data_IF_506346394062
#
_entry.id   IF_506346394062
#
_cell.length_a   1.000
_cell.length_b   1.000
_cell.length_c   1.000
_cell.angle_alpha   90.00
_cell.angle_beta   90.00
_cell.angle_gamma   90.00
#
_symmetry.space_group_name_H-M   'P 1'
#
loop_
_entity.id
_entity.type
_entity.pdbx_description
1 polymer ?
#
# COMPACT_ATOMS: atom_id res chain seq x y z
N UNK A 1 -19.94 -7.36 -1.78
CA UNK A 1 -19.43 -6.19 -2.39
C UNK A 1 -19.01 -4.66 -2.03
N UNK A 2 -19.72 -4.60 -0.89
CA UNK A 2 -19.90 -3.25 -0.12
C UNK A 2 -18.71 -3.70 0.67
N UNK A 3 -18.25 -4.95 1.24
CA UNK A 3 -16.76 -5.30 2.12
C UNK A 3 -15.55 -4.38 1.05
N UNK A 4 -15.57 -4.88 -0.31
CA UNK A 4 -14.33 -4.82 -0.72
C UNK A 4 -14.21 -3.26 -1.06
N UNK A 5 -15.34 -2.62 -1.83
CA UNK A 5 -15.65 -1.52 -1.45
C UNK A 5 -14.88 -0.47 -0.88
N UNK A 6 -15.55 -0.45 0.76
CA UNK A 6 -14.78 0.16 1.84
C UNK A 6 -13.30 -0.36 2.10
N UNK A 7 -12.75 -1.65 2.04
CA UNK A 7 -11.53 -1.82 2.33
C UNK A 7 -10.40 -0.86 1.10
N UNK A 8 -11.12 -1.15 -0.36
CA UNK A 8 -10.33 -0.61 -1.06
C UNK A 8 -10.18 1.22 -0.75
N UNK A 9 -11.32 1.60 -0.54
CA UNK A 9 -11.77 3.11 0.10
C UNK A 9 -10.44 3.29 1.01
N UNK A 10 -10.54 2.74 2.36
CA UNK A 10 -9.44 2.64 3.31
C UNK A 10 -8.13 2.88 2.59
N UNK A 11 -8.02 1.91 1.76
CA UNK A 11 -6.11 1.54 1.53
C UNK A 11 -6.29 3.22 0.61
N UNK A 12 -6.65 3.63 -0.09
CA UNK A 12 -7.43 4.56 -1.12
C UNK A 12 -6.65 6.06 -0.37
N UNK A 13 -7.92 6.21 0.93
CA UNK A 13 -7.47 6.99 1.60
C UNK A 13 -5.81 7.03 2.28
N UNK A 14 -5.64 5.89 2.86
CA UNK A 14 -4.06 5.73 3.81
C UNK A 14 -3.23 6.59 2.38
N UNK A 15 -3.35 5.79 1.19
CA UNK A 15 -2.34 6.37 0.44
C UNK A 15 -2.38 7.33 0.06
N UNK A 16 -3.33 8.36 -0.26
CA UNK A 16 -3.54 9.49 -0.30
C UNK A 16 -2.95 10.75 0.44
N UNK A 17 -3.39 10.15 1.78
CA UNK A 17 -2.60 10.73 3.15
C UNK A 17 -1.35 10.42 3.49
N UNK A 18 -0.35 9.17 2.94
CA UNK A 18 1.21 9.49 3.08
C UNK A 18 1.24 10.28 1.92
N UNK A 19 0.69 10.37 0.92
CA UNK A 19 1.49 11.28 -0.37
C UNK A 19 1.21 12.57 0.06
N UNK A 20 -0.02 13.01 0.53
CA UNK A 20 0.10 14.12 1.58
C UNK A 20 0.72 14.61 2.36
N UNK A 21 1.02 13.92 3.59
CA UNK A 21 2.51 14.45 4.26
C UNK A 21 3.26 14.30 3.89
N UNK A 22 4.33 13.60 2.87
CA UNK A 22 5.45 13.85 1.96
C UNK A 22 5.54 15.20 1.59
N UNK A 23 3.90 15.54 0.59
CA UNK A 23 4.53 16.61 0.08
C UNK A 23 4.29 18.19 1.35
N UNK A 24 3.63 17.94 2.00
CA UNK A 24 3.50 18.35 2.96
C UNK A 24 4.97 19.20 3.70
N UNK A 25 5.94 17.79 3.97
CA UNK A 25 7.13 17.69 4.59
C UNK A 25 8.26 18.55 3.47
N UNK A 26 8.20 18.08 1.81
CA UNK A 26 8.91 18.64 1.20
C UNK A 26 8.35 20.29 1.18
N UNK A 27 6.97 20.70 1.25
CA UNK A 27 7.21 22.33 1.46
C UNK A 27 7.20 22.77 2.25
N UNK A 28 7.15 22.13 3.65
CA UNK A 28 8.25 22.61 5.17
C UNK A 28 9.44 22.95 4.89
N UNK A 29 10.21 21.91 4.10
CA UNK A 29 11.65 21.78 4.42
C UNK A 29 12.05 23.02 3.39
N UNK A 30 11.19 23.84 2.07
CA UNK A 30 11.54 24.27 1.41
C UNK A 30 11.86 23.60 0.22
N UNK A 31 11.73 22.24 -0.32
CA UNK A 31 12.47 21.89 -1.17
C UNK A 31 11.58 21.34 -2.19
N UNK A 32 10.71 22.33 -3.17
CA UNK A 32 10.07 22.24 -3.47
C UNK A 32 10.38 21.05 -4.49
N UNK A 33 11.57 20.60 -5.45
CA UNK A 33 12.04 20.15 -6.27
C UNK A 33 11.75 18.82 -5.64
N UNK A 34 11.39 18.31 -4.62
CA UNK A 34 11.65 16.69 -4.46
C UNK A 34 9.56 16.62 -4.76
N UNK A 35 9.00 17.24 -4.82
CA UNK A 35 7.63 17.73 -4.54
C UNK A 35 7.39 16.63 -6.29
N UNK A 36 8.48 17.27 -7.48
CA UNK A 36 8.24 16.78 -8.59
C UNK A 36 8.50 15.01 -8.54
N UNK A 37 9.49 14.72 -7.86
CA UNK A 37 9.98 13.29 -7.38
C UNK A 37 8.52 12.20 -6.39
N UNK A 38 8.00 13.20 -5.55
CA UNK A 38 7.55 12.21 -4.86
C UNK A 38 5.90 11.95 -6.36
N UNK A 39 5.57 13.06 -7.29
CA UNK A 39 4.91 13.00 -8.50
C UNK A 39 5.30 11.65 -8.97
N UNK A 40 6.18 11.81 -9.69
CA UNK A 40 7.06 10.60 -10.07
C UNK A 40 6.74 9.06 -9.86
N UNK A 41 7.63 9.20 -8.37
CA UNK A 41 7.39 7.75 -7.33
C UNK A 41 5.60 7.47 -7.71
N UNK A 42 4.55 8.43 -7.35
CA UNK A 42 3.14 7.97 -7.52
C UNK A 42 2.92 7.51 -8.94
N UNK A 43 3.46 8.25 -10.03
CA UNK A 43 2.80 8.21 -11.64
C UNK A 43 3.85 6.63 -11.86
N UNK A 44 5.17 6.12 -11.24
CA UNK A 44 5.15 4.93 -11.90
C UNK A 44 4.69 3.96 -11.20
N UNK A 45 4.39 4.36 -9.40
CA UNK A 45 3.34 3.10 -8.89
C UNK A 45 2.39 2.89 -9.60
N UNK A 46 1.44 4.02 -10.42
CA UNK A 46 -0.01 3.67 -11.18
C UNK A 46 0.37 2.62 -12.45
N UNK A 47 1.35 3.07 -12.64
CA UNK A 47 2.17 2.35 -14.09
C UNK A 47 2.05 0.69 -13.85
N UNK A 48 2.94 1.16 -12.86
CA UNK A 48 3.40 -0.71 -12.39
C UNK A 48 2.24 -1.51 -12.01
N UNK A 49 1.37 -0.98 -11.30
CA UNK A 49 0.16 -1.74 -10.50
C UNK A 49 -0.48 -2.08 -11.81
N UNK A 50 -1.64 -0.81 -12.78
CA UNK A 50 -2.22 -1.59 -13.92
C UNK A 50 -1.37 -2.03 -15.21
N UNK A 51 0.06 -2.21 -15.02
CA UNK A 51 1.02 -2.86 -15.65
C UNK A 51 0.63 -4.52 -15.32
N UNK A 52 0.75 -4.31 -14.30
CA UNK A 52 0.96 -6.11 -13.10
C UNK A 52 -0.27 -6.16 -13.11
N UNK A 53 -1.81 -5.95 -13.14
CA UNK A 53 -2.63 -6.10 -13.38
C UNK A 53 -3.40 -6.16 -15.01
N UNK A 54 -2.55 -5.85 -16.08
CA UNK A 54 -2.96 -6.14 -17.21
C UNK A 54 -2.08 -7.57 -17.79
N UNK A 55 -0.98 -7.30 -17.48
CA UNK A 55 0.17 -8.62 -17.51
C UNK A 55 -0.64 -9.89 -17.07
N UNK A 56 -1.44 -10.25 -15.89
CA UNK A 56 -1.94 -11.02 -15.36
C UNK A 56 -3.23 -11.53 -15.51
N UNK A 57 -3.99 -10.28 -16.15
CA UNK A 57 -4.95 -10.25 -17.05
C UNK A 57 -4.95 -11.40 -18.17
N UNK A 58 -3.84 -10.58 -19.15
CA UNK A 58 -3.52 -11.16 -20.43
C UNK A 58 -2.89 -12.60 -20.44
N UNK A 59 -1.88 -13.15 -18.81
CA UNK A 59 -1.74 -14.56 -19.19
C UNK A 59 -3.15 -15.24 -19.14
N UNK A 60 -3.75 -14.94 -18.19
CA UNK A 60 -5.10 -15.98 -17.52
C UNK A 60 -5.93 -15.98 -18.68
N UNK A 61 -5.96 -14.81 -19.80
CA UNK A 61 -7.42 -14.92 -20.84
C UNK A 61 -6.47 -15.63 -22.04
N UNK A 62 -5.51 -16.07 -21.74
CA UNK A 62 -4.29 -16.65 -23.04
C UNK A 62 -4.19 -18.52 -22.54
N UNK A 63 -4.66 -18.33 -21.55
CA UNK A 63 -4.16 -19.98 -20.50
C UNK A 63 -5.59 -21.08 -20.84
N UNK A 64 -4.79 -22.28 -21.12
CA UNK A 64 -6.32 -23.33 -21.37
C UNK A 64 -6.81 -23.40 -20.15
N UNK A 65 -8.26 -24.06 -20.34
CA UNK A 65 -9.23 -24.21 -18.88
C UNK A 65 -8.18 -25.62 -18.05
N UNK A 66 -7.18 -26.05 -18.47
CA UNK A 66 -6.85 -26.73 -17.24
C UNK A 66 -5.71 -26.28 -16.40
N UNK A 67 -5.10 -24.89 -16.80
CA UNK A 67 -3.64 -24.04 -16.58
C UNK A 67 -4.11 -23.30 -15.39
N UNK A 68 -5.66 -22.72 -16.38
CA UNK A 68 -6.11 -21.24 -15.62
C UNK A 68 -6.53 -21.38 -14.11
N UNK A 69 -7.08 -22.85 -13.75
CA UNK A 69 -7.45 -23.10 -12.38
C UNK A 69 -6.43 -23.15 -11.23
N UNK A 70 -4.92 -23.78 -11.71
CA UNK A 70 -3.94 -23.78 -11.27
C UNK A 70 -2.88 -22.23 -10.66
N UNK A 71 -3.45 -21.41 -11.93
CA UNK A 71 -2.61 -20.43 -11.30
C UNK A 71 -3.47 -19.37 -10.80
N UNK A 72 -4.89 -19.38 -10.92
CA UNK A 72 -5.64 -18.58 -9.86
C UNK A 72 -5.75 -19.10 -8.24
N UNK A 73 -6.03 -20.75 -8.33
CA UNK A 73 -5.70 -21.51 -7.18
C UNK A 73 -4.53 -20.63 -6.08
N UNK A 74 -2.75 -20.73 -7.04
CA UNK A 74 -2.06 -20.54 -6.44
C UNK A 74 -1.70 -18.83 -6.12
N UNK A 75 -2.31 -17.69 -6.80
CA UNK A 75 -2.66 -16.41 -6.75
C UNK A 75 -3.44 -16.29 -5.93
N UNK A 76 -4.95 -17.03 -5.09
CA UNK A 76 -5.50 -16.95 -4.28
C UNK A 76 -4.64 -17.64 -2.61
N UNK A 77 -3.76 -18.27 -2.60
CA UNK A 77 -2.97 -18.94 -1.50
C UNK A 77 -1.53 -17.79 -1.05
N UNK A 78 -1.23 -17.27 -2.27
CA UNK A 78 -0.08 -16.24 -2.10
C UNK A 78 -1.44 -14.97 -1.71
N UNK A 79 -2.49 -14.04 -2.15
CA UNK A 79 -3.25 -13.38 -1.82
C UNK A 79 -3.66 -13.23 0.11
N UNK A 80 -4.02 -14.44 -0.04
CA UNK A 80 -4.44 -14.62 1.35
C UNK A 80 -3.10 -14.64 2.46
N UNK A 81 -1.58 -15.01 2.37
CA UNK A 81 -0.68 -15.31 2.46
C UNK A 81 0.06 -13.86 3.35
N UNK A 82 -0.14 -12.77 1.99
CA UNK A 82 0.20 -11.63 2.05
C UNK A 82 -0.82 -11.00 2.97
N UNK A 83 -2.22 -10.96 2.78
CA UNK A 83 -3.22 -10.51 3.73
C UNK A 83 -2.76 -10.41 5.12
N UNK A 84 -2.90 -11.86 5.21
CA UNK A 84 -1.99 -12.23 6.60
C UNK A 84 -1.00 -11.74 7.76
N UNK A 85 0.19 -11.49 6.53
CA UNK A 85 1.33 -11.00 7.15
C UNK A 85 0.85 -9.39 7.11
N UNK A 86 0.42 -8.46 6.34
CA UNK A 86 -0.33 -7.24 6.67
C UNK A 86 -1.32 -7.14 7.83
N UNK A 87 -1.95 -8.06 8.11
CA UNK A 87 -2.46 -7.83 9.86
C UNK A 87 -1.53 -8.44 10.38
N UNK A 88 -0.87 -8.74 10.50
CA UNK A 88 0.27 -9.28 11.42
C UNK A 88 1.50 -7.80 12.08
N UNK A 89 1.40 -7.38 9.99
CA UNK A 89 2.49 -6.02 9.85
C UNK A 89 1.77 -4.85 10.83
N UNK A 90 0.77 -4.41 10.63
CA UNK A 90 -0.54 -3.03 11.25
C UNK A 90 -0.23 -3.50 12.57
N UNK A 91 -0.52 -4.85 13.28
CA UNK A 91 -0.27 -5.11 15.11
C UNK A 91 0.89 -4.73 15.12
N UNK A 92 2.09 -4.99 14.68
CA UNK A 92 3.04 -4.68 15.43
C UNK A 92 3.73 -3.44 15.23
N UNK A 93 3.17 -2.69 14.02
CA UNK A 93 3.81 -1.19 13.74
C UNK A 93 2.77 -0.21 14.94
N UNK A 94 1.63 -0.81 14.75
CA UNK A 94 0.77 0.13 16.12
C UNK A 94 0.88 0.03 17.56
N UNK A 95 2.00 -1.13 17.92
CA UNK A 95 2.52 -1.42 19.05
C UNK A 95 3.69 -0.08 18.92
N UNK A 96 4.72 -0.46 17.99
CA UNK A 96 5.75 0.73 17.98
C UNK A 96 5.25 2.08 17.89
N UNK A 97 4.13 2.41 17.22
CA UNK A 97 3.70 4.26 17.80
C UNK A 97 3.26 4.26 18.92
N UNK A 98 2.15 3.77 19.82
CA UNK A 98 1.96 3.96 20.84
C UNK A 98 2.86 3.92 21.69
N UNK A 99 4.35 3.04 21.89
CA UNK A 99 5.88 3.48 22.57
C UNK A 99 6.57 4.33 22.57
N UNK A 100 6.90 4.98 20.81
CA UNK A 100 7.28 6.32 20.60
C UNK A 100 6.48 7.60 20.89
N UNK A 101 4.91 7.92 21.08
CA UNK A 101 4.48 8.29 21.78
C UNK A 101 4.66 8.83 23.23
N UNK A 102 4.56 7.78 24.28
CA UNK A 102 4.46 7.62 25.34
C UNK A 102 5.73 7.86 25.89
N UNK A 103 7.01 7.57 25.05
CA UNK A 103 8.40 7.76 25.14
C UNK A 103 8.59 9.67 25.01
N UNK A 104 8.07 10.01 24.01
CA UNK A 104 8.00 11.71 23.59
C UNK A 104 7.29 12.00 24.69
N UNK A 105 6.12 11.50 25.29
CA UNK A 105 5.18 12.62 26.24
C UNK A 105 6.21 12.26 27.93
N UNK A 106 6.90 11.62 27.91
CA UNK A 106 7.77 11.42 29.01
C UNK A 106 9.06 12.40 28.89
N UNK A 107 9.37 12.42 27.62
CA UNK A 107 10.85 13.37 27.86
C UNK A 107 10.04 14.70 27.70
N UNK A 108 8.99 14.66 27.46
CA UNK A 108 8.77 16.85 27.33
C UNK A 108 8.28 17.13 29.16
N UNK A 109 8.25 15.73 29.60
CA UNK A 109 7.73 16.30 31.23
C UNK A 109 8.77 15.89 32.36
N UNK A 110 10.39 16.35 31.66
CA UNK A 110 11.68 16.06 32.54
C UNK A 110 12.61 17.33 32.18
#
# INVERSE_FOLDING_TARGET
MLANFLIGLREGLEASLIVGILIAFAVKVDRRDLISRIWAGVGAAVIVSLGTGATIFYILAESSDTVQPIIVGALSVLAAGLLTWMIFWMAKTARNLKGSLEGSMQAGLS
#
